data_IF_060737446485
#
_entry.id   IF_060737446485
#
_cell.length_a   1.000
_cell.length_b   1.000
_cell.length_c   1.000
_cell.angle_alpha   90.00
_cell.angle_beta   90.00
_cell.angle_gamma   90.00
#
_symmetry.space_group_name_H-M   'P 1'
#
loop_
_entity.id
_entity.type
_entity.pdbx_description
1 polymer ?
#
# COMPACT_ATOMS: atom_id res chain seq x y z
N UNK A 1 -14.06 -7.54 17.97
CA UNK A 1 -13.79 -6.05 17.95
C UNK A 1 -13.31 -5.81 16.72
N UNK A 2 -12.02 -6.26 16.42
CA UNK A 2 -11.41 -6.45 15.31
C UNK A 2 -12.35 -6.59 14.10
N UNK A 3 -12.51 -7.73 13.98
CA UNK A 3 -13.37 -8.63 13.13
C UNK A 3 -14.69 -7.35 12.55
N UNK A 4 -15.52 -6.89 13.89
CA UNK A 4 -16.33 -6.27 13.44
C UNK A 4 -16.01 -4.58 13.07
N UNK A 5 -14.96 -4.11 13.30
CA UNK A 5 -14.38 -2.98 12.32
C UNK A 5 -13.84 -3.22 11.17
N UNK A 6 -13.64 -4.42 10.54
CA UNK A 6 -13.18 -4.63 8.96
C UNK A 6 -14.85 -5.32 8.30
N UNK A 7 -16.05 -5.78 8.90
CA UNK A 7 -17.00 -5.58 8.86
C UNK A 7 -17.94 -4.14 7.82
N UNK A 8 -17.45 -3.37 9.07
CA UNK A 8 -17.68 -1.67 9.14
C UNK A 8 -17.22 -1.71 7.69
N UNK A 9 -15.56 -1.10 7.38
CA UNK A 9 -14.89 -1.19 6.57
C UNK A 9 -15.63 -1.80 5.59
N UNK A 10 -15.71 -3.09 4.95
CA UNK A 10 -16.07 -3.75 3.87
C UNK A 10 -17.77 -3.60 3.61
N UNK A 11 -18.20 -2.91 4.43
CA UNK A 11 -19.95 -2.58 4.27
C UNK A 11 -19.25 -0.94 3.59
N UNK A 12 -18.46 -0.37 3.70
CA UNK A 12 -17.86 1.27 3.12
C UNK A 12 -17.85 0.89 1.91
N UNK A 13 -16.69 -0.05 1.78
CA UNK A 13 -16.47 -0.70 0.32
C UNK A 13 -16.98 -1.13 -0.15
N UNK A 14 -18.33 -1.79 -0.06
CA UNK A 14 -19.47 -2.19 -0.67
C UNK A 14 -20.18 -0.69 -1.19
N UNK A 15 -20.44 -0.11 -0.56
CA UNK A 15 -21.41 0.87 -0.80
C UNK A 15 -20.82 2.38 -1.44
N UNK A 16 -20.03 1.74 -2.04
CA UNK A 16 -19.20 3.30 -2.64
C UNK A 16 -20.40 3.47 -4.24
N UNK A 17 -19.98 4.25 -4.58
CA UNK A 17 -20.68 4.56 -5.98
C UNK A 17 -19.98 3.82 -6.95
N UNK A 18 -20.39 3.47 -8.09
CA UNK A 18 -19.71 2.13 -9.23
C UNK A 18 -20.21 2.80 -10.39
N UNK A 19 -19.62 2.33 -11.05
CA UNK A 19 -19.94 2.65 -12.84
C UNK A 19 -19.00 1.53 -13.18
N UNK A 20 -19.84 1.05 -14.23
CA UNK A 20 -19.38 0.30 -15.42
C UNK A 20 -18.21 1.08 -16.13
N UNK A 21 -17.21 -0.18 -16.43
CA UNK A 21 -16.20 0.77 -17.38
C UNK A 21 -15.48 -0.31 -18.81
N UNK A 22 -14.78 0.30 -19.58
CA UNK A 22 -14.33 -0.93 -20.38
C UNK A 22 -12.94 -1.19 -19.76
N UNK A 23 -12.62 -2.07 -20.44
CA UNK A 23 -11.00 -2.56 -19.97
C UNK A 23 -9.94 -1.64 -20.00
N UNK A 24 -9.87 -1.10 -21.09
CA UNK A 24 -8.97 0.21 -20.95
C UNK A 24 -9.15 1.38 -20.44
N UNK A 25 -10.57 1.69 -20.03
CA UNK A 25 -10.52 2.53 -19.11
C UNK A 25 -10.10 2.39 -17.78
N UNK A 26 -10.35 0.46 -17.02
CA UNK A 26 -9.90 0.12 -15.78
C UNK A 26 -8.35 0.06 -15.68
N UNK A 27 -7.65 0.02 -17.13
CA UNK A 27 -6.11 -0.52 -16.98
C UNK A 27 -5.78 1.32 -16.66
N UNK A 28 -5.86 1.89 -17.92
CA UNK A 28 -5.48 3.07 -17.92
C UNK A 28 -5.83 3.69 -16.18
N UNK A 29 -6.82 3.83 -15.71
CA UNK A 29 -7.07 4.31 -14.38
C UNK A 29 -5.77 3.34 -13.71
N UNK A 30 -5.57 2.05 -13.36
CA UNK A 30 -4.89 1.58 -12.70
C UNK A 30 -3.40 2.30 -13.00
N UNK A 31 -2.58 1.78 -14.27
CA UNK A 31 -1.65 2.54 -14.52
C UNK A 31 -1.10 3.57 -14.05
N UNK A 32 -1.96 4.55 -14.03
CA UNK A 32 -1.92 5.80 -13.53
C UNK A 32 -1.60 5.59 -11.64
N UNK A 33 -2.40 5.19 -11.03
CA UNK A 33 -2.55 5.07 -9.31
C UNK A 33 -0.83 3.91 -9.75
N UNK A 34 -0.71 3.60 -10.12
CA UNK A 34 0.26 2.09 -9.86
C UNK A 34 1.22 2.15 -10.31
N UNK A 35 1.62 2.43 -11.71
CA UNK A 35 2.70 2.59 -12.67
C UNK A 35 3.27 3.93 -12.32
N UNK A 36 2.83 5.04 -13.08
CA UNK A 36 3.03 6.79 -13.53
C UNK A 36 3.33 7.40 -12.11
N UNK A 37 2.49 7.41 -11.06
CA UNK A 37 2.48 7.69 -10.19
C UNK A 37 4.42 7.02 -9.40
N UNK A 38 4.53 5.70 -9.32
CA UNK A 38 5.66 5.25 -9.10
C UNK A 38 7.09 5.57 -9.65
N UNK A 39 7.04 5.66 -10.96
CA UNK A 39 7.73 6.55 -11.93
C UNK A 39 8.37 7.58 -11.47
N UNK A 40 7.12 8.88 -11.34
CA UNK A 40 6.89 10.23 -11.44
C UNK A 40 8.15 10.18 -9.76
N UNK A 41 7.43 9.69 -8.58
CA UNK A 41 8.16 9.63 -7.48
C UNK A 41 9.30 9.39 -7.52
N UNK A 42 9.56 7.85 -7.82
CA UNK A 42 11.00 7.65 -7.87
C UNK A 42 11.85 8.20 -8.57
N UNK A 43 11.56 9.52 -9.96
CA UNK A 43 12.29 10.35 -10.42
C UNK A 43 12.69 11.64 -9.47
N UNK A 44 11.69 12.32 -8.74
CA UNK A 44 11.75 12.76 -7.64
C UNK A 44 12.43 12.43 -6.75
N UNK A 45 12.55 11.23 -5.59
CA UNK A 45 13.57 10.41 -5.03
C UNK A 45 14.74 10.61 -5.46
N UNK A 46 15.44 10.14 -6.88
CA UNK A 46 16.84 10.23 -7.49
C UNK A 46 17.01 11.31 -7.85
N UNK A 47 16.52 12.65 -7.85
CA UNK A 47 16.81 14.32 -7.85
C UNK A 47 16.96 14.79 -6.22
N UNK A 48 16.68 14.29 -5.00
CA UNK A 48 16.86 15.06 -3.89
C UNK A 48 18.37 14.98 -3.76
N UNK A 49 18.84 15.89 -3.17
CA UNK A 49 20.66 15.65 -2.65
C UNK A 49 20.53 14.62 -1.67
N UNK A 50 19.45 14.76 -0.73
CA UNK A 50 19.72 13.60 0.54
C UNK A 50 19.98 11.91 -0.12
N UNK A 51 18.87 11.69 -1.56
CA UNK A 51 19.33 10.27 -2.12
C UNK A 51 20.51 9.99 -2.33
N UNK A 52 21.39 11.05 -3.00
CA UNK A 52 23.08 10.58 -3.50
C UNK A 52 23.65 10.06 -2.01
N UNK A 53 23.00 10.19 -0.42
CA UNK A 53 24.32 9.33 0.67
C UNK A 53 22.98 8.22 1.01
N UNK A 54 21.60 8.27 0.75
CA UNK A 54 21.02 7.31 0.91
C UNK A 54 21.47 5.78 -0.28
N UNK A 55 21.75 6.38 -1.26
CA UNK A 55 22.19 5.48 -2.59
C UNK A 55 23.91 4.72 -2.01
N UNK A 56 24.59 5.01 -1.54
CA UNK A 56 24.99 4.29 -0.92
C UNK A 56 25.53 3.52 -0.22
N UNK A 57 24.29 3.53 0.61
CA UNK A 57 24.04 3.04 1.71
C UNK A 57 22.88 1.66 1.49
N UNK A 58 22.01 2.10 0.38
CA UNK A 58 21.36 0.94 -0.54
C UNK A 58 22.32 0.31 -1.74
N UNK A 59 23.22 0.50 -1.97
CA UNK A 59 23.71 -0.47 -3.30
C UNK A 59 25.17 -1.51 -2.07
N UNK A 60 25.09 -0.95 -0.85
CA UNK A 60 25.89 -2.63 -0.30
C UNK A 60 24.30 -3.24 0.31
N UNK A 61 23.26 -3.32 0.16
CA UNK A 61 22.07 -4.23 0.31
C UNK A 61 21.65 -4.74 -0.70
N UNK A 62 21.07 -6.04 -0.48
CA UNK A 62 19.88 -6.09 -1.63
C UNK A 62 18.77 -5.44 -1.90
N UNK A 63 18.77 -4.21 -1.31
CA UNK A 63 17.60 -3.61 -1.74
C UNK A 63 17.93 -2.48 -2.32
N UNK A 64 18.69 -2.36 -3.55
CA UNK A 64 18.69 -1.97 -4.42
C UNK A 64 17.52 -0.75 -5.14
N UNK A 65 17.38 0.28 -5.07
CA UNK A 65 15.86 0.75 -5.42
C UNK A 65 15.51 0.63 -6.96
N UNK A 66 16.53 0.52 -7.51
CA UNK A 66 16.19 0.22 -9.27
C UNK A 66 15.68 -1.28 -9.42
N UNK A 67 16.15 -1.93 -8.93
CA UNK A 67 16.00 -3.81 -8.80
C UNK A 67 14.89 -3.98 -8.24
N UNK A 68 14.39 -3.22 -7.07
CA UNK A 68 13.29 -3.38 -6.11
C UNK A 68 11.82 -2.58 -6.98
N UNK A 69 12.04 -1.53 -7.76
CA UNK A 69 11.30 -1.12 -8.81
C UNK A 69 11.17 -2.15 -10.35
N UNK A 70 11.81 -2.56 -10.90
CA UNK A 70 11.98 -3.96 -11.65
C UNK A 70 11.03 -4.52 -11.24
N UNK A 71 11.72 -5.11 -9.89
CA UNK A 71 10.77 -6.33 -9.40
C UNK A 71 9.24 -6.32 -8.96
N UNK A 72 8.91 -5.17 -8.38
CA UNK A 72 7.65 -4.77 -8.07
C UNK A 72 6.48 -4.45 -9.87
N UNK A 73 7.18 -3.93 -10.95
CA UNK A 73 6.76 -4.04 -12.09
C UNK A 73 6.30 -5.65 -12.35
N UNK A 74 7.26 -6.66 -12.27
CA UNK A 74 7.37 -7.86 -13.06
C UNK A 74 6.42 -9.12 -12.18
N UNK A 75 6.39 -8.21 -10.43
CA UNK A 75 5.16 -8.89 -9.89
C UNK A 75 4.26 -8.23 -10.14
N UNK A 76 3.78 -7.47 -9.96
CA UNK A 76 2.22 -6.39 -10.73
C UNK A 76 1.68 -7.17 -12.03
N UNK A 77 2.28 -7.23 -13.02
CA UNK A 77 2.69 -7.80 -14.47
C UNK A 77 1.64 -9.46 -14.09
N UNK A 78 2.62 -10.02 -13.27
CA UNK A 78 2.50 -11.77 -12.91
C UNK A 78 1.25 -12.11 -12.24
N UNK A 79 0.88 -10.80 -11.11
CA UNK A 79 -0.21 -11.13 -10.43
C UNK A 79 -1.77 -10.54 -11.02
N UNK A 80 -1.37 -9.51 -11.43
CA UNK A 80 -2.53 -8.99 -12.66
C UNK A 80 -3.00 -9.76 -13.70
N UNK A 81 -2.38 -10.76 -14.09
CA UNK A 81 -2.21 -12.05 -15.34
C UNK A 81 -3.03 -12.93 -15.01
N UNK A 82 -3.19 -13.27 -13.76
CA UNK A 82 -3.56 -14.14 -12.97
C UNK A 82 -5.14 -14.10 -12.68
N UNK A 83 -5.22 -12.62 -12.65
CA UNK A 83 -7.07 -12.16 -12.06
C UNK A 83 -7.97 -11.62 -13.18
N UNK A 84 -9.01 -12.02 -12.96
CA UNK A 84 -9.86 -10.77 -13.71
C UNK A 84 -10.58 -10.18 -12.85
N UNK A 85 -10.42 -8.84 -13.49
CA UNK A 85 -10.81 -7.69 -12.75
C UNK A 85 -12.45 -7.31 -12.92
N UNK A 86 -13.03 -6.92 -11.83
CA UNK A 86 -13.97 -6.31 -12.74
C UNK A 86 -13.93 -4.69 -13.32
N UNK A 87 -14.85 -5.08 -14.20
CA UNK A 87 -14.64 -3.51 -15.56
C UNK A 87 -16.00 -2.61 -14.49
N UNK A 88 -15.19 -2.23 -13.77
CA UNK A 88 -16.08 -1.34 -12.53
C UNK A 88 -14.83 -0.14 -12.09
N UNK A 89 -15.29 0.90 -11.94
CA UNK A 89 -14.49 1.93 -11.15
C UNK A 89 -15.56 2.82 -9.90
N UNK A 90 -14.86 2.77 -8.79
CA UNK A 90 -15.56 3.12 -7.96
C UNK A 90 -15.40 4.95 -7.09
N UNK A 91 -15.95 5.31 -7.03
CA UNK A 91 -15.87 6.60 -5.95
C UNK A 91 -15.36 6.16 -4.84
N UNK A 92 -14.26 6.19 -4.56
CA UNK A 92 -13.84 5.63 -3.16
C UNK A 92 -13.55 6.90 -2.14
N UNK A 93 -12.72 7.30 -0.72
CA UNK A 93 -12.37 7.90 0.16
C UNK A 93 -10.97 8.14 -0.24
N UNK A 94 -10.30 7.52 -1.11
CA UNK A 94 -8.38 8.15 -1.38
C UNK A 94 -7.94 7.48 -0.59
N UNK A 95 -8.18 7.50 0.93
CA UNK A 95 -6.85 7.42 2.02
C UNK A 95 -7.85 6.79 3.20
N UNK A 96 -8.34 5.81 3.60
CA UNK A 96 -8.93 4.68 4.73
C UNK A 96 -7.89 4.33 5.23
N UNK A 97 -7.08 4.59 5.74
CA UNK A 97 -6.21 4.21 6.60
C UNK A 97 -6.33 4.48 8.48
N UNK A 98 -5.80 3.84 9.24
CA UNK A 98 -6.37 3.63 10.64
C UNK A 98 -5.87 5.27 11.40
N UNK A 99 -4.92 5.45 10.43
CA UNK A 99 -4.72 7.32 10.91
C UNK A 99 -5.89 8.38 10.46
N UNK A 100 -7.27 8.19 9.38
CA UNK A 100 -8.47 8.45 8.83
C UNK A 100 -9.13 8.20 9.80
N UNK A 101 -9.26 6.97 10.49
CA UNK A 101 -10.31 6.45 11.10
C UNK A 101 -10.99 6.62 12.52
N UNK A 102 -12.00 6.95 12.32
CA UNK A 102 -12.62 6.90 13.90
C UNK A 102 -13.75 6.12 14.50
N UNK A 103 -13.54 5.30 15.30
CA UNK A 103 -13.92 4.15 15.53
C UNK A 103 -14.64 4.01 16.76
N UNK A 104 -16.16 4.49 17.15
CA UNK A 104 -16.27 4.07 18.61
C UNK A 104 -16.85 3.15 19.33
N UNK A 105 -16.16 1.82 19.94
CA UNK A 105 -16.39 0.93 20.44
C UNK A 105 -17.83 0.96 21.20
N UNK A 106 -18.79 1.83 21.75
CA UNK A 106 -19.63 1.69 22.56
C UNK A 106 -21.02 1.58 21.34
N UNK A 107 -20.77 2.75 20.41
CA UNK A 107 -22.13 2.85 19.52
C UNK A 107 -21.36 1.98 18.33
N UNK A 108 -19.77 1.70 18.01
CA UNK A 108 -19.91 0.67 17.19
C UNK A 108 -20.06 1.45 15.77
N UNK A 109 -19.35 2.75 16.10
CA UNK A 109 -19.64 3.54 14.92
C UNK A 109 -18.31 4.25 14.66
N UNK A 110 -18.35 4.16 12.72
CA UNK A 110 -16.93 4.09 12.04
C UNK A 110 -17.37 4.97 11.28
N UNK A 111 -16.43 6.19 11.21
CA UNK A 111 -16.24 7.43 10.88
C UNK A 111 -15.02 7.80 9.97
N UNK A 112 -14.82 7.94 8.41
CA UNK A 112 -13.74 8.20 7.98
C UNK A 112 -13.76 9.79 7.86
N UNK A 113 -12.40 10.51 7.94
CA UNK A 113 -11.87 12.04 8.17
C UNK A 113 -10.50 11.59 7.12
N UNK A 114 -10.64 13.30 6.20
CA UNK A 114 -9.64 13.30 5.39
C UNK A 114 -9.90 12.76 4.06
N UNK A 115 -10.87 12.60 3.11
CA UNK A 115 -11.22 12.40 2.24
C UNK A 115 -10.03 12.87 0.73
N UNK A 116 -9.36 12.29 0.38
CA UNK A 116 -8.81 12.73 -0.97
C UNK A 116 -9.80 13.37 -1.55
N UNK A 117 -10.37 14.22 -1.68
CA UNK A 117 -11.07 15.62 -2.86
C UNK A 117 -10.30 15.25 -4.37
N UNK A 118 -11.37 15.88 -5.58
CA UNK A 118 -11.29 15.66 -6.87
C UNK A 118 -11.52 17.26 -7.54
N UNK A 119 -10.73 17.70 -8.25
CA UNK A 119 -11.25 19.02 -8.83
C UNK A 119 -12.41 18.66 -10.58
N UNK A 120 -12.83 17.58 -10.34
CA UNK A 120 -13.28 17.51 -11.97
C UNK A 120 -14.31 16.23 -11.54
N UNK A 121 -15.28 15.70 -11.52
CA UNK A 121 -15.91 14.59 -11.42
C UNK A 121 -15.24 13.52 -11.84
N UNK A 122 -14.83 13.41 -13.32
CA UNK A 122 -14.00 12.54 -13.85
C UNK A 122 -12.48 11.99 -12.58
N UNK A 123 -11.90 12.63 -11.66
CA UNK A 123 -10.74 12.51 -10.89
C UNK A 123 -11.18 11.72 -9.88
N UNK A 124 -12.74 11.65 -9.83
CA UNK A 124 -13.37 10.94 -8.07
C UNK A 124 -13.01 9.40 -8.94
N UNK A 125 -13.20 9.07 -10.07
CA UNK A 125 -13.48 7.96 -10.06
C UNK A 125 -11.90 7.13 -10.18
N UNK A 126 -11.61 6.08 -9.14
CA UNK A 126 -10.72 5.59 -8.74
C UNK A 126 -10.85 3.63 -9.44
N UNK A 127 -9.40 3.08 -9.04
CA UNK A 127 -9.99 1.53 -8.83
C UNK A 127 -10.15 0.90 -7.52
N UNK A 128 -11.11 0.25 -7.61
CA UNK A 128 -11.40 -0.23 -6.72
C UNK A 128 -11.21 -1.03 -5.49
N UNK A 129 -9.50 -1.54 -5.42
CA UNK A 129 -8.48 -2.10 -4.97
C UNK A 129 -7.81 -0.87 -3.93
N UNK A 130 -7.81 0.73 -4.99
CA UNK A 130 -7.30 1.95 -3.93
C UNK A 130 -7.35 1.56 -2.49
N UNK A 131 -8.76 1.96 -2.26
CA UNK A 131 -8.77 2.25 -0.83
C UNK A 131 -8.47 0.51 -0.07
N UNK A 132 -8.53 -0.18 -0.60
CA UNK A 132 -8.33 -1.71 0.46
C UNK A 132 -7.02 -1.88 0.31
N UNK A 133 -6.36 -1.45 -0.70
CA UNK A 133 -4.46 -1.35 -0.50
C UNK A 133 -4.11 0.03 0.82
N UNK A 134 -5.12 1.07 0.83
CA UNK A 134 -4.56 2.03 1.77
C UNK A 134 -5.10 1.36 3.10
N UNK A 135 -6.07 0.53 3.37
CA UNK A 135 -6.21 -0.50 4.81
C UNK A 135 -5.14 -1.26 5.03
N UNK A 136 -5.05 -1.98 3.57
CA UNK A 136 -3.71 -2.81 4.35
C UNK A 136 -2.68 -2.22 4.73
N UNK A 137 -2.37 -1.24 4.35
CA UNK A 137 -0.46 -0.25 4.43
C UNK A 137 -0.77 -0.51 5.64
N UNK A 138 -2.18 -0.03 6.86
CA UNK A 138 -2.46 -0.09 8.36
C UNK A 138 -1.93 -1.03 8.62
N UNK A 139 -2.43 -2.10 8.04
CA UNK A 139 -3.33 -3.77 8.66
C UNK A 139 -1.62 -4.18 8.37
N UNK A 140 -1.21 -4.80 6.81
CA UNK A 140 -0.17 -6.13 6.80
C UNK A 140 1.12 -4.95 6.79
N UNK A 141 1.25 -4.01 6.42
CA UNK A 141 2.38 -3.09 5.81
C UNK A 141 2.71 -2.24 7.30
N UNK A 142 2.27 -2.36 8.05
CA UNK A 142 1.88 -1.61 9.58
C UNK A 142 2.90 0.09 9.63
N UNK A 143 2.09 0.79 8.37
CA UNK A 143 2.56 2.28 8.05
C UNK A 143 2.56 2.87 9.43
N UNK A 144 1.82 2.96 10.20
CA UNK A 144 1.38 3.28 11.54
C UNK A 144 2.50 2.87 12.68
N UNK A 145 3.34 2.44 12.61
CA UNK A 145 4.12 2.08 12.84
C UNK A 145 5.62 2.89 12.49
N UNK A 146 5.54 3.05 11.39
CA UNK A 146 6.48 4.02 10.66
C UNK A 146 6.64 5.21 10.86
N UNK A 147 5.20 5.76 11.16
CA UNK A 147 5.00 7.05 11.24
C UNK A 147 5.23 7.61 12.92
N UNK A 148 4.85 6.59 13.38
CA UNK A 148 5.56 6.91 15.01
C UNK A 148 6.54 6.32 15.28
N UNK A 149 7.67 6.23 14.36
CA UNK A 149 8.88 5.21 14.78
C UNK A 149 9.17 4.36 15.89
N UNK A 150 8.01 3.05 15.91
CA UNK A 150 8.04 1.94 16.21
C UNK A 150 8.53 1.41 15.66
N UNK A 151 9.65 1.47 14.63
CA UNK A 151 10.19 0.22 14.06
C UNK A 151 11.77 0.37 14.66
N UNK A 152 12.45 -0.82 14.15
CA UNK A 152 13.90 -0.65 14.31
C UNK A 152 14.72 -1.55 13.20
N UNK A 153 15.00 -0.77 12.70
CA UNK A 153 16.73 -1.64 11.75
C UNK A 153 17.89 -2.38 12.21
N UNK A 154 17.53 -3.65 12.25
CA UNK A 154 19.24 -4.12 12.57
C UNK A 154 19.85 -4.80 11.50
N UNK A 155 21.51 -4.72 11.74
CA UNK A 155 22.10 -5.79 11.31
C UNK A 155 22.33 -6.88 11.45
N UNK A 156 22.44 -8.05 10.35
CA UNK A 156 22.03 -9.37 10.91
C UNK A 156 23.62 -10.21 10.72
N UNK A 157 23.25 -11.60 11.47
CA UNK A 157 24.76 -12.48 11.55
C UNK A 157 25.42 -12.07 9.71
N UNK A 158 24.38 -12.14 8.52
CA UNK A 158 24.78 -12.08 7.28
C UNK A 158 25.28 -10.26 6.68
N UNK A 159 25.30 -9.52 7.63
CA UNK A 159 25.74 -8.22 7.09
C UNK A 159 24.35 -7.79 6.46
N UNK A 160 23.38 -8.51 6.29
CA UNK A 160 22.34 -7.72 5.95
C UNK A 160 21.49 -7.23 6.84
N UNK A 161 20.08 -6.07 6.84
CA UNK A 161 19.49 -5.67 7.35
C UNK A 161 17.46 -6.13 7.28
N UNK A 162 17.47 -6.39 8.92
CA UNK A 162 15.93 -6.64 9.41
C UNK A 162 15.72 -5.63 9.67
N UNK A 163 14.66 -5.44 9.33
CA UNK A 163 12.93 -4.58 9.72
C UNK A 163 11.99 -5.30 10.91
N UNK A 164 12.45 -4.97 12.40
CA UNK A 164 11.65 -5.27 13.50
C UNK A 164 10.55 -4.00 13.53
N UNK A 165 9.81 -4.51 13.51
CA UNK A 165 8.60 -3.81 14.47
C UNK A 165 7.81 -4.62 15.58
N UNK A 166 7.99 -4.19 16.64
CA UNK A 166 7.78 -5.20 17.81
C UNK A 166 6.11 -5.50 18.15
N UNK A 167 5.45 -5.60 17.49
CA UNK A 167 3.67 -6.01 17.27
C UNK A 167 3.70 -7.03 16.06
N UNK A 168 2.58 -8.29 16.70
CA UNK A 168 2.15 -8.88 16.18
C UNK A 168 1.07 -8.70 15.81
N UNK A 169 1.24 -9.12 14.26
CA UNK A 169 -0.24 -8.57 13.47
C UNK A 169 -1.02 -9.80 13.11
N UNK A 170 -0.62 -11.13 13.26
CA UNK A 170 -0.65 -11.90 12.47
C UNK A 170 -2.35 -12.14 12.34
N UNK A 171 -2.72 -12.63 13.71
CA UNK A 171 -4.25 -12.49 13.86
C UNK A 171 -5.09 -11.44 13.28
N UNK A 172 -4.96 -10.17 12.88
CA UNK A 172 -5.39 -9.38 12.10
C UNK A 172 -5.11 -9.28 10.77
N UNK A 173 -4.32 -9.61 10.10
CA UNK A 173 -4.08 -10.24 9.00
C UNK A 173 -4.53 -11.27 8.30
N UNK A 174 -4.92 -12.49 9.19
CA UNK A 174 -5.60 -13.72 8.98
C UNK A 174 -7.36 -13.11 8.83
N UNK A 175 -7.64 -12.39 9.74
CA UNK A 175 -8.73 -11.61 9.89
C UNK A 175 -9.31 -10.87 8.66
N UNK A 176 -8.30 -10.07 8.24
CA UNK A 176 -8.45 -9.01 6.77
C UNK A 176 -8.13 -10.23 5.68
N UNK A 177 -6.95 -10.88 5.54
CA UNK A 177 -7.52 -11.98 4.50
C UNK A 177 -8.54 -12.36 4.08
N UNK A 178 -9.58 -13.29 5.24
CA UNK A 178 -10.47 -14.33 5.10
C UNK A 178 -11.44 -12.83 4.81
N UNK A 179 -11.84 -12.06 5.20
CA UNK A 179 -12.96 -10.49 4.78
C UNK A 179 -12.64 -10.02 3.10
N UNK A 180 -11.36 -10.05 2.36
CA UNK A 180 -10.65 -9.81 1.05
C UNK A 180 -11.40 -10.85 0.52
N UNK A 181 -11.11 -12.19 0.30
CA UNK A 181 -12.05 -13.49 -0.21
C UNK A 181 -13.69 -13.00 0.05
N UNK A 182 -14.34 -13.12 1.10
CA UNK A 182 -15.69 -13.26 1.32
C UNK A 182 -16.04 -12.22 0.66
N UNK A 183 -15.52 -10.99 0.33
CA UNK A 183 -15.62 -9.77 -0.73
C UNK A 183 -15.51 -9.84 -2.38
N UNK A 184 -14.68 -10.56 -2.76
CA UNK A 184 -14.10 -11.52 -4.12
C UNK A 184 -13.00 -10.14 -4.44
N UNK A 185 -12.05 -10.12 -2.94
CA UNK A 185 -10.90 -9.05 -3.25
C UNK A 185 -9.68 -10.19 -3.54
N UNK A 186 -8.86 -9.89 -4.45
CA UNK A 186 -7.36 -10.90 -4.18
C UNK A 186 -6.58 -10.45 -3.76
N UNK A 187 -5.88 -11.11 -2.38
CA UNK A 187 -5.00 -11.06 -1.07
C UNK A 187 -3.30 -10.44 -2.06
N UNK A 188 -3.32 -11.47 -3.09
CA UNK A 188 -2.12 -10.92 -3.65
C UNK A 188 -2.04 -9.50 -4.53
N UNK A 189 -3.17 -9.43 -5.45
CA UNK A 189 -3.13 -8.03 -5.92
C UNK A 189 -3.30 -6.66 -4.75
N UNK A 190 -4.05 -6.86 -3.45
CA UNK A 190 -4.28 -6.05 -2.82
C UNK A 190 -2.23 -5.97 -1.89
N UNK A 191 -1.36 -6.90 -1.49
CA UNK A 191 -0.33 -6.75 -1.41
C UNK A 191 0.30 -5.92 -2.34
N UNK A 192 0.68 -6.35 -3.58
CA UNK A 192 1.64 -5.41 -4.57
C UNK A 192 1.06 -4.28 -4.76
N UNK A 193 -0.62 -3.63 -4.71
CA UNK A 193 -1.19 -2.70 -4.57
C UNK A 193 -0.48 -1.80 -3.62
N UNK A 194 -0.96 -2.47 -2.03
CA UNK A 194 0.25 -1.81 -0.96
C UNK A 194 1.48 -1.41 -1.31
N UNK A 195 2.46 -2.34 -1.70
CA UNK A 195 4.09 -2.21 -1.81
C UNK A 195 4.64 -0.77 -3.02
N UNK A 196 3.40 -0.69 -4.33
CA UNK A 196 3.29 0.84 -4.55
C UNK A 196 3.05 1.82 -4.10
N UNK A 197 2.24 1.66 -2.74
CA UNK A 197 1.77 2.98 -1.79
C UNK A 197 3.52 3.27 -0.96
N UNK A 198 4.04 2.29 -0.68
CA UNK A 198 5.25 2.54 -0.24
C UNK A 198 6.25 2.90 -1.18
N UNK A 199 6.29 2.59 -2.10
CA UNK A 199 7.57 3.21 -2.97
C UNK A 199 7.12 4.60 -3.71
N UNK A 200 5.73 5.04 -3.72
CA UNK A 200 5.02 6.46 -4.17
C UNK A 200 5.80 7.04 -2.41
N UNK A 201 5.72 6.72 -1.23
CA UNK A 201 5.67 8.10 -0.40
C UNK A 201 7.31 8.09 -0.02
N UNK A 202 7.84 7.08 -1.25
CA UNK A 202 9.53 7.81 -0.16
C UNK A 202 10.02 9.20 -0.54
N UNK A 203 9.44 9.97 -2.03
CA UNK A 203 10.53 11.40 -1.80
C UNK A 203 9.79 11.98 -1.08
N UNK A 204 8.13 11.78 -0.66
CA UNK A 204 7.90 12.57 0.60
C UNK A 204 7.88 12.40 1.97
N UNK A 205 9.32 11.60 2.22
CA UNK A 205 9.44 10.99 3.08
C UNK A 205 11.41 11.04 3.60
N UNK A 206 11.81 11.78 2.80
CA UNK A 206 13.08 11.88 2.22
C UNK A 206 13.60 12.76 3.25
N UNK A 207 13.01 13.91 4.43
CA UNK A 207 13.74 14.17 5.57
C UNK A 207 14.13 13.34 6.04
N UNK A 208 13.02 12.11 6.22
CA UNK A 208 13.76 10.98 7.61
C UNK A 208 14.37 9.90 6.65
N UNK A 209 15.63 9.95 6.08
CA UNK A 209 16.00 8.91 5.90
C UNK A 209 16.35 7.15 6.27
N UNK A 210 15.97 7.24 7.78
CA UNK A 210 15.46 6.19 8.28
C UNK A 210 14.14 5.78 8.04
N UNK A 211 13.47 6.21 8.24
CA UNK A 211 11.94 5.74 7.76
C UNK A 211 11.74 5.77 6.52
N UNK A 212 13.13 6.32 5.31
CA UNK A 212 12.55 5.78 4.09
C UNK A 212 13.34 4.56 3.90
N UNK A 213 14.40 4.69 4.50
CA UNK A 213 14.96 2.74 4.25
C UNK A 213 13.90 1.68 4.98
N UNK A 214 13.13 1.85 6.12
CA UNK A 214 12.32 1.18 6.69
C UNK A 214 11.19 0.84 5.48
N UNK A 215 10.78 1.96 4.77
CA UNK A 215 9.53 2.02 3.46
C UNK A 215 10.30 0.76 2.57
N UNK A 216 11.77 0.54 2.57
CA UNK A 216 12.32 0.03 1.38
C UNK A 216 12.37 -1.44 2.08
N UNK A 217 12.83 -1.84 3.17
CA UNK A 217 13.09 -2.95 3.92
C UNK A 217 11.18 -3.78 3.87
N UNK A 218 10.78 -2.89 4.23
CA UNK A 218 9.10 -3.68 3.97
C UNK A 218 8.84 -3.93 2.48
N UNK A 219 9.21 -2.98 1.71
CA UNK A 219 8.46 -3.46 0.17
C UNK A 219 9.32 -4.76 -0.28
N UNK A 220 10.53 -4.86 0.00
CA UNK A 220 11.47 -6.17 0.13
C UNK A 220 10.86 -7.38 0.73
N UNK A 221 10.39 -6.84 2.06
CA UNK A 221 9.65 -8.24 2.61
C UNK A 221 8.14 -8.51 2.34
N UNK A 222 7.57 -7.16 1.72
CA UNK A 222 6.48 -7.57 0.97
C UNK A 222 6.36 -8.60 -0.28
N UNK A 223 7.48 -8.35 -1.35
CA UNK A 223 7.93 -9.53 -2.28
C UNK A 223 7.89 -10.35 -1.66
N UNK A 224 8.84 -10.71 -1.21
CA UNK A 224 9.17 -12.32 -0.03
C UNK A 224 8.13 -12.94 -0.42
N UNK A 225 6.87 -11.95 0.30
CA UNK A 225 5.48 -12.86 0.53
C UNK A 225 4.59 -13.19 -0.56
N UNK A 226 4.87 -12.61 -1.91
CA UNK A 226 4.79 -12.62 -3.12
C UNK A 226 5.24 -13.70 -4.18
N UNK A 227 6.38 -13.96 -3.61
CA UNK A 227 6.96 -15.23 -4.33
C UNK A 227 6.77 -16.62 -3.88
N UNK A 228 6.26 -16.69 -2.66
CA UNK A 228 5.95 -18.14 -2.03
C UNK A 228 4.31 -18.27 -2.20
#
# INVERSE_FOLDING_TARGET
EFEELMDKYFFFFRSRHEKACTKEEYERIADTLYIEKINERIQKLKACKEYSRMKALLTSTDAELDGLVKTYFELKQTIEGRNQYPNVLVIGHGDPCFANTLYNKSTKTLKFIDPKGAITENELWTNPYYDIAKLSHSICGRYDFFNNGLFEIKVNEEFSYDLEIPFDNSGFIKIFKRKLEENGFDYLTVRIYEASLFLSMLPLHIDNPHKVFGFILNVKNIFCLLYT
#
